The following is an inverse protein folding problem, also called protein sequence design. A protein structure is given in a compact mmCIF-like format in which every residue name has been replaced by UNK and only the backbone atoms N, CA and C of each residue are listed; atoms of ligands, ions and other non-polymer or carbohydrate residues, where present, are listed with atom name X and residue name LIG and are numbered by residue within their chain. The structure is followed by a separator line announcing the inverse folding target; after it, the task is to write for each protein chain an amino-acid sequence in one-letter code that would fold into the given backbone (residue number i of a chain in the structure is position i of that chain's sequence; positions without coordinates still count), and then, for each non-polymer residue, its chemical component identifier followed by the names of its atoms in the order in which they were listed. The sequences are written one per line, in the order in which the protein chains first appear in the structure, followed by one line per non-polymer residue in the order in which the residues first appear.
data_IF_584527782382
#
_entry.id   IF_584527782382
#
_cell.length_a   1.000
_cell.length_b   1.000
_cell.length_c   1.000
_cell.angle_alpha   90.00
_cell.angle_beta   90.00
_cell.angle_gamma   90.00
#
_symmetry.space_group_name_H-M   'P 1'
#
loop_
_entity.id
_entity.type
_entity.pdbx_description
1 polymer ?
#
# COMPACT_ATOMS: atom_id res chain seq x y z
N UNK A 1 -17.59 23.07 -17.96
CA UNK A 1 -16.73 22.70 -19.00
C UNK A 1 -15.32 24.07 -18.43
N UNK A 2 -14.15 23.35 -18.07
CA UNK A 2 -13.16 24.75 -17.33
C UNK A 2 -12.84 24.17 -16.29
N UNK A 3 -11.20 23.99 -16.36
CA UNK A 3 -10.91 23.62 -14.81
C UNK A 3 -9.85 22.37 -14.90
N UNK A 4 -9.91 21.76 -16.51
CA UNK A 4 -8.82 20.60 -16.18
C UNK A 4 -7.13 20.74 -16.87
N UNK A 5 -7.19 22.31 -17.12
CA UNK A 5 -6.10 22.56 -18.13
C UNK A 5 -5.07 22.92 -16.88
N UNK A 6 -4.56 22.98 -15.94
CA UNK A 6 -3.56 23.23 -15.10
C UNK A 6 -2.21 22.02 -14.28
N UNK A 7 -2.37 21.01 -15.17
CA UNK A 7 -1.07 20.24 -14.76
C UNK A 7 -0.38 19.51 -16.19
N UNK A 8 -0.40 20.48 -17.49
CA UNK A 8 0.03 19.35 -18.49
C UNK A 8 1.23 20.15 -18.77
N UNK A 9 2.02 21.09 -18.13
CA UNK A 9 3.28 21.18 -18.43
C UNK A 9 4.65 20.42 -18.03
N UNK A 10 5.28 19.41 -18.89
CA UNK A 10 6.17 19.00 -18.83
C UNK A 10 6.02 17.46 -18.28
N UNK A 11 5.70 16.46 -19.02
CA UNK A 11 6.52 15.31 -19.23
C UNK A 11 5.64 14.17 -20.08
N UNK A 12 5.93 13.31 -21.31
CA UNK A 12 5.99 12.43 -22.05
C UNK A 12 4.32 12.73 -22.64
N UNK A 13 3.89 12.57 -23.78
CA UNK A 13 2.64 12.74 -24.68
C UNK A 13 2.11 11.43 -24.89
N UNK A 14 2.50 10.26 -24.18
CA UNK A 14 1.64 9.07 -24.20
C UNK A 14 1.12 9.13 -22.66
N UNK A 15 1.85 9.24 -21.36
CA UNK A 15 1.18 9.41 -20.12
C UNK A 15 -0.33 10.31 -19.96
N UNK A 16 0.30 11.21 -20.73
CA UNK A 16 -1.11 12.40 -20.35
C UNK A 16 -1.97 11.99 -21.66
N UNK A 17 -1.87 11.46 -22.63
CA UNK A 17 -3.04 10.28 -23.59
C UNK A 17 -3.64 9.56 -22.71
N UNK A 18 -3.05 8.73 -21.59
CA UNK A 18 -3.89 7.37 -20.87
C UNK A 18 -4.53 8.31 -20.23
N UNK A 19 -3.87 9.18 -19.53
CA UNK A 19 -5.16 10.02 -18.33
C UNK A 19 -5.77 10.70 -18.75
N UNK A 20 -6.19 11.63 -20.04
CA UNK A 20 -7.17 11.53 -20.71
C UNK A 20 -8.22 10.63 -21.07
N UNK A 21 -7.76 9.48 -21.67
CA UNK A 21 -8.78 8.61 -21.56
C UNK A 21 -9.23 8.06 -20.51
N UNK A 22 -8.69 7.82 -19.39
CA UNK A 22 -9.26 7.52 -18.03
C UNK A 22 -10.29 8.29 -17.70
N UNK A 23 -9.87 9.63 -17.94
CA UNK A 23 -11.17 10.63 -17.61
C UNK A 23 -12.15 11.16 -18.50
N UNK A 24 -11.65 10.54 -19.82
CA UNK A 24 -13.32 10.69 -20.73
C UNK A 24 -14.04 9.02 -20.46
N UNK A 25 -13.62 8.05 -19.74
CA UNK A 25 -14.42 6.88 -19.70
C UNK A 25 -14.78 7.55 -18.22
N UNK A 26 -14.38 7.90 -16.80
CA UNK A 26 -14.56 8.32 -16.18
C UNK A 26 -16.33 9.10 -16.16
N UNK A 27 -16.14 10.65 -17.22
CA UNK A 27 -17.21 11.17 -17.26
C UNK A 27 -18.53 10.46 -18.17
N UNK A 28 -18.42 9.25 -18.25
CA UNK A 28 -19.45 8.53 -19.04
C UNK A 28 -20.11 7.95 -18.53
N UNK A 29 -19.64 7.46 -17.11
CA UNK A 29 -20.16 6.28 -16.67
C UNK A 29 -20.82 6.24 -15.26
N UNK A 30 -21.96 5.53 -14.51
CA UNK A 30 -22.25 5.75 -13.52
C UNK A 30 -21.80 6.18 -12.16
N UNK A 31 -22.04 6.71 -11.04
CA UNK A 31 -20.96 7.04 -10.13
C UNK A 31 -20.83 5.52 -9.47
N UNK A 32 -21.38 4.68 -10.05
CA UNK A 32 -21.02 3.22 -9.58
C UNK A 32 -19.90 2.74 -10.49
N UNK A 33 -20.37 2.82 -11.51
CA UNK A 33 -19.08 2.11 -12.83
C UNK A 33 -17.67 2.89 -12.88
N UNK A 34 -17.46 4.16 -12.39
CA UNK A 34 -16.64 4.39 -12.55
C UNK A 34 -15.94 4.64 -11.26
N UNK A 35 -16.39 4.79 -10.11
CA UNK A 35 -16.03 3.86 -9.05
C UNK A 35 -14.93 2.73 -9.31
N UNK A 36 -15.61 1.50 -9.37
CA UNK A 36 -15.96 -0.12 -10.25
C UNK A 36 -14.21 0.16 -10.87
N UNK A 37 -14.30 1.13 -12.19
CA UNK A 37 -13.45 1.33 -12.82
C UNK A 37 -12.13 1.63 -12.06
N UNK A 38 -11.90 2.70 -11.52
CA UNK A 38 -11.42 3.08 -10.33
C UNK A 38 -10.25 2.83 -9.61
N UNK A 39 -11.16 1.72 -8.95
CA UNK A 39 -10.80 0.32 -8.37
C UNK A 39 -9.82 -0.80 -9.17
N UNK A 40 -10.74 -1.26 -10.18
CA UNK A 40 -9.73 -1.65 -11.22
C UNK A 40 -8.69 -1.18 -11.66
N UNK A 41 -8.50 -0.02 -12.45
CA UNK A 41 -7.03 0.71 -12.33
C UNK A 41 -6.25 0.50 -10.78
N UNK A 42 -6.48 0.73 -9.90
CA UNK A 42 -5.66 0.97 -8.66
C UNK A 42 -5.58 -0.41 -8.63
N UNK A 43 -6.29 -1.63 -8.96
CA UNK A 43 -5.46 -3.40 -9.15
C UNK A 43 -4.39 -3.30 -9.93
N UNK A 44 -4.16 -3.20 -11.25
CA UNK A 44 -3.31 -3.16 -12.15
C UNK A 44 -2.18 -2.29 -12.09
N UNK A 45 -2.40 -1.29 -10.83
CA UNK A 45 -1.46 -0.43 -10.35
C UNK A 45 -0.07 -1.09 -9.73
N UNK A 46 -1.08 -1.67 -8.72
CA UNK A 46 -0.60 -3.11 -8.12
C UNK A 46 0.02 -4.00 -8.20
N UNK A 47 -0.02 -4.02 -9.29
CA UNK A 47 0.60 -4.84 -9.79
C UNK A 47 0.43 -6.59 -10.41
N UNK A 48 -1.67 -6.16 -10.12
CA UNK A 48 -2.18 -7.79 -10.31
C UNK A 48 -2.71 -7.33 -12.04
N UNK A 49 -2.84 -8.69 -12.74
CA UNK A 49 -2.33 -8.73 -14.27
C UNK A 49 -3.94 -9.56 -14.43
N UNK A 50 -4.32 -9.49 -15.89
CA UNK A 50 -5.70 -9.81 -16.36
C UNK A 50 -4.91 -11.93 -16.75
N UNK A 51 -4.12 -12.11 -16.75
CA UNK A 51 -3.72 -13.52 -16.42
C UNK A 51 -2.40 -13.81 -16.11
N UNK A 52 -2.74 -15.30 -15.67
CA UNK A 52 -1.33 -15.81 -14.66
C UNK A 52 -0.06 -15.52 -15.21
N UNK A 53 0.87 -15.13 -14.19
CA UNK A 53 2.06 -14.81 -15.01
C UNK A 53 3.27 -15.31 -14.21
N UNK A 54 4.60 -15.91 -14.23
CA UNK A 54 5.21 -16.60 -13.66
C UNK A 54 6.15 -14.87 -12.89
N UNK A 55 6.41 -13.63 -13.94
CA UNK A 55 7.45 -12.61 -13.70
C UNK A 55 6.55 -11.69 -12.65
N UNK A 56 7.21 -11.47 -11.62
CA UNK A 56 7.66 -10.29 -10.54
C UNK A 56 6.54 -9.10 -11.48
N UNK A 57 5.27 -8.87 -10.69
CA UNK A 57 4.54 -7.64 -11.06
C UNK A 57 5.16 -6.54 -10.78
N UNK A 58 5.35 -5.92 -11.93
CA UNK A 58 6.01 -4.52 -12.36
C UNK A 58 5.27 -3.47 -12.73
N UNK A 59 4.83 -2.31 -12.20
CA UNK A 59 4.10 -1.18 -12.58
C UNK A 59 4.33 -0.86 -13.67
N UNK A 60 4.00 -0.57 -14.24
CA UNK A 60 3.97 0.05 -16.24
C UNK A 60 2.35 0.62 -16.60
N UNK A 61 2.90 1.58 -17.00
CA UNK A 61 1.56 2.30 -17.71
C UNK A 61 0.93 2.26 -18.79
N UNK A 62 1.82 1.30 -19.46
CA UNK A 62 1.75 0.94 -20.82
C UNK A 62 0.54 -0.61 -20.70
N UNK A 63 0.97 -1.13 -19.69
CA UNK A 63 -0.19 -2.17 -19.29
C UNK A 63 -1.46 -1.81 -18.73
N UNK A 64 -1.36 -0.39 -18.11
CA UNK A 64 -2.79 -0.21 -17.88
C UNK A 64 -2.95 0.84 -19.29
N UNK A 65 -2.51 1.43 -20.11
CA UNK A 65 -3.12 1.38 -20.98
C UNK A 65 -4.04 0.30 -21.92
N UNK A 66 -3.21 -0.58 -22.10
CA UNK A 66 -3.39 -1.58 -23.28
C UNK A 66 -4.52 -2.41 -22.83
N UNK A 67 -5.12 -2.34 -20.99
CA UNK A 67 -6.11 -3.26 -20.78
C UNK A 67 -7.60 -2.13 -20.58
N UNK A 68 -7.07 -0.73 -20.43
CA UNK A 68 -8.23 0.25 -20.71
C UNK A 68 -8.87 -0.03 -22.00
N UNK A 69 -8.19 -0.23 -22.86
CA UNK A 69 -9.27 -0.37 -24.34
C UNK A 69 -10.40 -1.78 -23.92
N UNK A 70 -9.93 -2.68 -23.31
CA UNK A 70 -10.67 -3.53 -23.11
C UNK A 70 -10.92 -4.01 -21.81
N UNK A 71 -11.26 -2.95 -20.87
CA UNK A 71 -11.82 -3.19 -20.08
C UNK A 71 -13.44 -3.45 -19.52
N UNK A 72 -14.22 -3.57 -20.55
CA UNK A 72 -15.46 -3.83 -20.09
C UNK A 72 -15.73 -5.14 -20.43
N UNK A 73 -14.85 -6.13 -21.35
CA UNK A 73 -15.01 -7.73 -20.83
C UNK A 73 -13.99 -8.65 -20.07
N UNK A 74 -13.88 -7.34 -18.86
CA UNK A 74 -13.06 -7.82 -17.81
C UNK A 74 -13.90 -7.48 -16.56
N UNK A 75 -14.60 -6.50 -17.01
CA UNK A 75 -15.50 -6.03 -15.71
C UNK A 75 -17.38 -6.85 -15.87
N UNK A 76 -17.41 -7.96 -15.25
CA UNK A 76 -18.28 -8.43 -15.69
C UNK A 76 -19.65 -7.95 -14.47
N UNK A 77 -20.42 -7.16 -14.90
CA UNK A 77 -22.01 -6.50 -13.69
C UNK A 77 -22.83 -7.62 -13.89
N UNK A 78 -23.10 -8.41 -12.70
CA UNK A 78 -24.52 -8.70 -12.69
C UNK A 78 -25.07 -9.00 -11.85
N UNK A 79 -26.55 -8.72 -11.13
CA UNK A 79 -27.16 -8.58 -10.25
C UNK A 79 -26.44 -7.42 -9.47
N UNK A 80 -26.07 -5.90 -9.42
CA UNK A 80 -25.80 -5.28 -8.60
C UNK A 80 -24.56 -5.61 -8.24
N UNK A 81 -23.98 -6.77 -8.56
CA UNK A 81 -22.46 -7.12 -8.51
C UNK A 81 -21.46 -6.77 -9.62
N UNK A 82 -20.48 -5.96 -9.32
CA UNK A 82 -19.17 -6.15 -10.46
C UNK A 82 -18.33 -7.35 -9.93
N UNK A 83 -18.00 -8.32 -10.87
CA UNK A 83 -16.86 -9.17 -10.61
C UNK A 83 -15.90 -9.06 -11.42
N UNK A 84 -14.87 -8.96 -10.59
CA UNK A 84 -12.91 -8.64 -11.07
C UNK A 84 -12.44 -9.53 -11.33
N UNK A 85 -11.78 -10.17 -11.99
CA UNK A 85 -10.82 -11.60 -11.49
C UNK A 85 -9.77 -11.54 -12.35
N UNK A 86 -8.86 -11.07 -11.44
CA UNK A 86 -7.28 -10.84 -11.74
C UNK A 86 -5.77 -11.87 -10.93
N UNK A 87 -4.85 -11.76 -11.25
CA UNK A 87 -3.61 -12.20 -10.49
C UNK A 87 -2.50 -11.88 -10.04
N UNK A 88 -2.13 -12.35 -8.99
CA UNK A 88 -0.97 -11.51 -8.53
C UNK A 88 0.23 -12.90 -8.85
N UNK A 89 0.68 -12.61 -9.62
CA UNK A 89 1.53 -13.97 -10.27
C UNK A 89 0.82 -15.20 -11.02
N UNK A 90 0.90 -16.13 -9.80
CA UNK A 90 0.05 -17.42 -10.01
C UNK A 90 -1.13 -17.16 -9.25
N UNK A 91 -1.60 -16.38 -8.27
CA UNK A 91 -2.73 -16.32 -7.42
C UNK A 91 -3.85 -15.59 -8.12
N UNK A 92 -4.57 -16.46 -7.98
CA UNK A 92 -6.28 -15.76 -8.47
C UNK A 92 -6.62 -14.83 -7.67
N UNK A 93 -7.16 -13.84 -8.00
CA UNK A 93 -7.58 -12.75 -6.83
C UNK A 93 -8.64 -12.72 -7.06
N UNK A 94 -10.25 -12.53 -6.58
CA UNK A 94 -10.99 -12.04 -7.00
C UNK A 94 -11.80 -10.20 -6.15
N UNK A 95 -12.01 -9.75 -7.17
CA UNK A 95 -13.04 -8.68 -6.69
C UNK A 95 -13.93 -8.48 -6.91
N UNK A 96 -14.85 -8.38 -5.57
CA UNK A 96 -16.25 -7.92 -6.05
C UNK A 96 -16.60 -6.78 -5.24
N UNK A 97 -17.64 -6.48 -6.15
CA UNK A 97 -17.94 -4.98 -5.93
C UNK A 97 -19.35 -4.89 -5.77
N UNK A 98 -19.99 -5.05 -4.53
CA UNK A 98 -21.30 -5.17 -4.45
C UNK A 98 -21.98 -3.26 -4.08
N UNK A 99 -22.85 -2.84 -5.24
CA UNK A 99 -23.52 -1.62 -4.91
C UNK A 99 -24.70 -1.93 -3.90
N UNK A 100 -24.17 -0.81 -3.13
CA UNK A 100 -25.60 -0.84 -1.76
C UNK A 100 -26.12 0.66 -2.10
N UNK A 101 -27.47 0.82 -1.90
CA UNK A 101 -27.15 2.66 -2.44
C UNK A 101 -26.53 3.78 -2.95
N UNK A 102 -25.31 4.88 -2.27
CA UNK A 102 -24.71 5.31 -2.77
C UNK A 102 -23.32 5.01 -2.37
N UNK A 103 -22.82 3.71 -1.85
CA UNK A 103 -21.86 2.76 -1.70
C UNK A 103 -21.57 1.62 -2.77
N UNK A 104 -19.85 1.47 -2.68
CA UNK A 104 -20.02 0.00 -3.11
C UNK A 104 -18.85 -0.85 -1.90
N UNK A 105 -19.73 -1.69 -1.69
CA UNK A 105 -18.80 -3.04 -0.70
C UNK A 105 -17.87 -3.47 -1.60
N UNK A 106 -16.56 -3.43 -1.33
CA UNK A 106 -15.93 -3.85 -2.10
C UNK A 106 -14.85 -4.76 -1.33
N UNK A 107 -14.81 -6.70 -2.17
CA UNK A 107 -14.49 -7.69 -1.33
C UNK A 107 -13.31 -8.28 -2.41
N UNK A 108 -12.28 -8.10 -1.91
CA UNK A 108 -10.96 -8.38 -2.03
C UNK A 108 -10.79 -9.56 -1.94
N UNK A 109 -10.58 -11.04 -2.41
CA UNK A 109 -10.35 -12.61 -2.45
C UNK A 109 -9.35 -13.00 -2.88
N UNK A 110 -8.38 -13.65 -2.10
CA UNK A 110 -7.63 -14.95 -2.98
C UNK A 110 -7.78 -16.43 -2.04
N UNK A 111 -9.11 -16.94 -2.90
CA UNK A 111 -9.62 -18.21 -2.16
C UNK A 111 -9.07 -19.36 -1.89
N UNK A 112 -8.11 -19.60 -2.57
CA UNK A 112 -7.08 -20.10 -2.43
C UNK A 112 -5.97 -20.57 -1.08
N UNK A 113 -6.16 -19.28 -0.76
CA UNK A 113 -5.51 -18.58 0.67
C UNK A 113 -5.97 -18.52 1.61
N UNK A 114 -7.31 -18.73 1.49
CA UNK A 114 -8.08 -17.94 2.74
C UNK A 114 -8.23 -16.61 3.05
N UNK A 115 -7.75 -15.72 2.35
CA UNK A 115 -7.27 -13.94 2.24
C UNK A 115 -9.00 -13.45 1.68
N UNK A 116 -9.22 -12.40 3.02
CA UNK A 116 -10.50 -11.71 2.27
C UNK A 116 -10.02 -10.83 3.01
N UNK A 117 -10.38 -9.11 2.40
CA UNK A 117 -10.58 -8.02 2.78
C UNK A 117 -11.75 -7.27 2.38
N UNK A 118 -12.12 -6.51 3.45
CA UNK A 118 -13.49 -5.97 2.84
C UNK A 118 -13.80 -4.58 3.50
N UNK A 119 -14.25 -3.45 2.58
CA UNK A 119 -14.56 -2.28 2.86
C UNK A 119 -15.39 -1.55 2.00
N UNK A 120 -16.37 -1.02 3.16
CA UNK A 120 -17.39 0.29 2.16
C UNK A 120 -16.82 1.46 1.68
N UNK A 121 -16.96 1.90 0.50
CA UNK A 121 -16.35 3.28 -0.29
C UNK A 121 -18.00 3.81 -0.87
N UNK A 122 -17.51 5.26 -0.38
CA UNK A 122 -19.11 5.80 -0.82
C UNK A 122 -19.17 6.49 -1.73
N UNK A 123 -19.21 6.76 -2.72
CA UNK A 123 -19.25 7.03 -4.24
C UNK A 123 -19.13 8.70 -4.36
N UNK A 124 -17.86 8.65 -5.23
CA UNK A 124 -17.13 10.36 -5.28
C UNK A 124 -17.59 11.11 -6.18
N UNK A 125 -17.34 12.40 -5.94
CA UNK A 125 -17.25 13.32 -7.66
C UNK A 125 -16.00 13.19 -8.34
N UNK A 126 -15.88 12.49 -9.23
CA UNK A 126 -14.79 12.20 -10.47
C UNK A 126 -14.21 13.32 -11.17
N UNK A 127 -15.04 14.21 -10.56
CA UNK A 127 -14.44 15.80 -11.11
C UNK A 127 -13.48 15.51 -9.97
N UNK A 128 -13.65 15.45 -8.26
CA UNK A 128 -12.95 15.72 -8.15
C UNK A 128 -11.32 15.14 -7.34
N UNK A 129 -10.47 15.56 -8.04
CA UNK A 129 -9.02 15.02 -7.82
C UNK A 129 -9.14 14.38 -6.56
N UNK A 130 -9.11 15.66 -5.44
CA UNK A 130 -8.97 15.28 -3.68
C UNK A 130 -9.50 13.99 -3.67
N UNK A 131 -11.01 13.68 -4.06
CA UNK A 131 -11.70 12.46 -3.35
C UNK A 131 -10.99 11.39 -4.22
N UNK A 132 -11.14 11.19 -5.45
CA UNK A 132 -9.89 9.98 -6.39
C UNK A 132 -8.67 9.90 -5.71
N UNK A 133 -7.82 10.81 -5.23
CA UNK A 133 -6.92 10.44 -4.56
C UNK A 133 -6.88 9.88 -3.03
N UNK A 134 -7.73 10.43 -2.20
CA UNK A 134 -7.93 9.78 -1.06
C UNK A 134 -8.42 8.39 -1.23
N UNK A 135 -9.45 8.07 -2.23
CA UNK A 135 -10.01 6.84 -2.53
C UNK A 135 -8.99 5.95 -2.65
N UNK A 136 -8.53 6.26 -3.66
CA UNK A 136 -6.85 5.51 -4.27
C UNK A 136 -6.27 4.52 -2.88
N UNK A 137 -5.71 5.66 -2.40
CA UNK A 137 -4.69 5.84 -1.18
C UNK A 137 -5.43 5.03 0.31
N UNK A 138 -6.80 5.09 0.19
CA UNK A 138 -7.71 4.11 1.14
C UNK A 138 -7.84 2.93 0.60
N UNK A 139 -8.31 2.65 -0.70
CA UNK A 139 -8.23 1.49 -0.94
C UNK A 139 -6.54 0.51 -1.20
N UNK A 140 -5.62 0.93 -1.86
CA UNK A 140 -4.32 0.20 -1.51
C UNK A 140 -4.12 0.02 -0.08
N UNK A 141 -4.22 0.98 0.58
CA UNK A 141 -3.49 0.55 2.11
C UNK A 141 -4.82 -0.57 2.78
N UNK A 142 -5.81 -0.59 2.80
CA UNK A 142 -6.83 -0.95 3.72
C UNK A 142 -7.11 -2.74 2.94
N UNK A 143 -7.22 -2.49 1.67
CA UNK A 143 -7.85 -3.42 0.39
C UNK A 143 -6.46 -4.33 -0.18
N UNK A 144 -5.79 -3.59 -1.60
CA UNK A 144 -4.91 -4.29 -2.33
C UNK A 144 -3.71 -4.72 -1.99
N UNK A 145 -2.70 -3.82 -0.92
CA UNK A 145 -1.87 -4.13 -0.65
C UNK A 145 -1.87 -5.39 0.52
N UNK A 146 -2.72 -5.45 1.26
CA UNK A 146 -2.63 -6.09 2.54
C UNK A 146 -2.80 -7.75 1.76
N UNK A 147 -3.75 -8.02 0.61
CA UNK A 147 -4.03 -8.93 -0.09
C UNK A 147 -2.82 -9.41 -0.60
N UNK A 148 -2.34 -8.46 -1.78
CA UNK A 148 -1.54 -8.76 -1.91
C UNK A 148 -0.15 -9.28 -1.39
N UNK A 149 0.00 -9.05 -0.59
CA UNK A 149 1.42 -8.95 0.52
C UNK A 149 1.11 -10.45 0.85
N UNK A 150 0.09 -10.53 1.33
CA UNK A 150 -0.72 -12.04 2.16
C UNK A 150 -0.32 -13.05 0.87
N UNK A 151 -1.07 -13.01 -0.65
CA UNK A 151 -1.40 -14.08 -1.43
C UNK A 151 0.59 -13.76 -1.75
N UNK A 152 1.48 -13.04 -1.83
CA UNK A 152 2.96 -13.24 -2.29
C UNK A 152 3.76 -14.02 -1.50
N UNK A 153 3.60 -13.36 0.10
CA UNK A 153 4.24 -14.16 1.18
C UNK A 153 3.43 -15.89 1.16
N UNK A 154 2.32 -16.28 0.98
CA UNK A 154 2.16 -17.85 0.38
C UNK A 154 3.17 -18.50 -0.40
N UNK A 155 3.58 -17.84 -1.67
CA UNK A 155 4.96 -18.27 -2.76
C UNK A 155 5.80 -17.73 -2.36
N UNK A 156 6.27 -17.29 -1.45
CA UNK A 156 7.70 -17.44 -0.84
C UNK A 156 8.56 -15.75 -1.42
N UNK A 157 7.55 -14.78 -2.77
CA UNK A 157 8.29 -14.18 -3.42
C UNK A 157 7.77 -12.95 -2.25
N UNK A 158 9.31 -12.24 -2.00
CA UNK A 158 9.21 -10.88 -1.26
C UNK A 158 9.10 -9.94 -2.17
N UNK A 159 8.01 -9.71 -1.49
CA UNK A 159 7.37 -7.79 -1.94
C UNK A 159 8.05 -6.51 -2.11
N UNK A 160 8.35 -5.79 -3.32
CA UNK A 160 9.61 -4.82 -3.68
C UNK A 160 8.91 -3.41 -2.48
N UNK A 161 9.59 -3.90 -1.36
CA UNK A 161 8.99 -3.11 0.02
C UNK A 161 10.21 -3.56 1.11
N UNK A 162 10.24 -2.58 1.93
CA UNK A 162 11.50 -3.21 3.07
C UNK A 162 11.24 -4.12 3.81
N UNK A 163 9.77 -4.49 4.18
CA UNK A 163 9.80 -6.12 4.55
C UNK A 163 10.73 -6.82 3.79
N UNK A 164 10.90 -7.07 2.25
CA UNK A 164 11.02 -8.09 1.44
C UNK A 164 12.85 -8.09 1.80
N UNK A 165 13.19 -7.07 2.42
CA UNK A 165 14.81 -6.82 2.24
C UNK A 165 15.21 -8.35 3.13
N UNK A 166 16.29 -8.97 3.12
CA UNK A 166 17.03 -9.93 3.48
C UNK A 166 17.13 -8.94 5.16
N UNK A 167 16.79 -10.10 6.21
CA UNK A 167 16.93 -9.61 7.39
C UNK A 167 18.20 -8.84 7.89
N UNK A 168 19.71 -9.03 7.18
CA UNK A 168 20.85 -8.90 7.43
C UNK A 168 20.87 -7.33 6.72
N UNK A 169 20.54 -7.32 5.25
CA UNK A 169 20.38 -5.91 4.90
C UNK A 169 19.81 -4.70 5.66
N UNK A 170 18.38 -5.19 5.77
CA UNK A 170 17.45 -4.69 6.69
C UNK A 170 18.25 -3.70 8.11
N UNK A 171 19.05 -4.51 8.61
CA UNK A 171 19.55 -4.42 10.13
C UNK A 171 20.37 -3.96 9.73
N UNK A 172 21.73 -3.79 8.50
CA UNK A 172 22.96 -3.18 8.21
C UNK A 172 22.47 -1.87 7.85
N UNK A 173 20.61 -1.35 7.22
CA UNK A 173 20.32 -0.18 6.90
C UNK A 173 20.54 0.40 8.28
N UNK A 174 19.51 -0.53 9.12
CA UNK A 174 19.06 0.73 10.70
C UNK A 174 20.14 0.93 11.26
N UNK A 175 21.32 -0.05 11.47
CA UNK A 175 22.44 0.62 12.02
C UNK A 175 22.83 1.84 11.82
N UNK A 176 23.51 1.94 10.52
CA UNK A 176 24.73 2.65 9.49
C UNK A 176 23.38 4.14 9.08
N UNK A 177 21.93 3.95 9.02
CA UNK A 177 21.86 5.14 7.85
C UNK A 177 20.43 5.87 8.85
N UNK A 178 19.78 4.63 9.54
CA UNK A 178 18.64 5.52 10.17
C UNK A 178 19.14 6.10 11.84
N UNK A 179 18.16 7.33 11.70
CA UNK A 179 18.13 7.91 13.32
C UNK A 179 17.42 6.66 13.95
N UNK A 180 17.08 7.02 15.16
CA UNK A 180 16.22 6.33 16.22
C UNK A 180 15.08 6.36 16.43
N UNK A 181 14.83 7.56 16.17
CA UNK A 181 13.19 8.10 15.56
C UNK A 181 12.82 7.80 14.66
N UNK A 182 13.40 7.49 13.24
CA UNK A 182 12.77 7.11 11.94
C UNK A 182 12.94 5.69 11.68
N UNK A 183 13.57 4.69 12.84
CA UNK A 183 14.02 3.95 13.06
C UNK A 183 12.58 2.91 13.90
N UNK A 184 11.75 3.77 14.79
CA UNK A 184 10.53 3.60 15.71
C UNK A 184 9.65 4.03 15.04
N UNK A 185 9.78 4.71 13.81
CA UNK A 185 8.26 5.24 13.13
C UNK A 185 8.16 4.07 11.70
N UNK A 186 9.63 3.26 11.91
CA UNK A 186 9.25 2.27 10.66
C UNK A 186 9.01 1.22 11.41
N UNK A 187 9.07 0.54 12.41
CA UNK A 187 8.64 -0.29 13.32
C UNK A 187 7.20 -0.39 14.05
N UNK A 188 6.73 1.13 14.17
CA UNK A 188 5.68 1.20 13.80
C UNK A 188 4.30 1.09 12.44
N UNK A 189 4.79 0.47 11.59
CA UNK A 189 4.04 0.79 10.17
C UNK A 189 3.51 -0.68 10.06
N UNK A 190 4.19 -1.70 10.55
CA UNK A 190 3.62 -3.10 10.58
C UNK A 190 4.08 -3.72 11.61
N UNK A 191 3.09 -5.17 11.96
CA UNK A 191 3.98 -6.55 13.00
C UNK A 191 5.43 -7.14 12.72
N UNK A 192 5.30 -7.14 11.48
CA UNK A 192 6.50 -7.18 11.09
C UNK A 192 8.00 -6.72 11.09
N UNK A 193 7.66 -5.25 10.82
CA UNK A 193 9.06 -4.36 11.59
C UNK A 193 9.06 -4.11 12.84
N UNK A 194 7.43 -4.48 13.13
CA UNK A 194 7.43 -3.98 15.06
C UNK A 194 8.49 -4.71 15.62
N UNK A 195 8.43 -6.20 15.71
CA UNK A 195 9.44 -7.17 15.93
C UNK A 195 11.60 -6.88 16.05
N UNK A 196 11.28 -5.60 15.19
CA UNK A 196 13.17 -4.96 15.11
C UNK A 196 13.11 -4.07 16.16
N UNK A 197 12.22 -3.48 16.82
CA UNK A 197 12.17 -2.42 18.21
C UNK A 197 12.50 -3.50 19.03
N UNK A 198 12.34 -4.55 19.31
CA UNK A 198 12.68 -5.34 20.24
C UNK A 198 14.20 -6.13 20.55
N UNK A 199 14.82 -5.93 19.05
CA UNK A 199 15.92 -6.49 19.18
C UNK A 199 16.89 -5.36 19.51
N UNK A 200 17.13 -6.38 20.69
CA UNK A 200 17.98 -5.73 21.89
C UNK A 200 20.09 -5.16 20.99
N UNK A 201 20.17 -5.56 20.21
CA UNK A 201 21.65 -5.66 19.29
C UNK A 201 20.81 -4.06 18.75
N UNK A 202 19.99 -3.97 17.98
CA UNK A 202 19.66 -2.40 17.22
C UNK A 202 19.98 -2.07 18.58
N UNK A 203 19.20 -1.53 19.69
CA UNK A 203 19.23 -0.43 20.93
C UNK A 203 21.29 -0.47 21.39
N UNK A 204 21.38 -1.40 21.35
CA UNK A 204 23.06 -1.53 21.90
C UNK A 204 23.53 -0.54 21.07
N UNK A 205 23.28 -0.91 19.32
CA UNK A 205 24.54 0.39 18.21
C UNK A 205 23.94 1.54 18.52
N UNK A 206 22.45 2.03 18.38
CA UNK A 206 22.15 3.28 19.27
C UNK A 206 22.88 3.78 20.23
N UNK A 207 22.27 3.43 21.23
CA UNK A 207 23.89 3.84 23.04
C UNK A 207 24.89 3.96 21.80
N UNK A 208 25.38 3.12 21.32
CA UNK A 208 26.90 3.18 21.12
C UNK A 208 27.10 4.75 19.65
N UNK A 209 26.47 4.66 19.08
CA UNK A 209 26.37 5.93 18.12
C UNK A 209 26.06 7.06 18.80
N UNK A 210 25.27 7.51 20.44
CA UNK A 210 25.06 8.23 21.00
C UNK A 210 26.00 8.26 21.90
N UNK A 211 26.91 7.45 22.37
CA UNK A 211 27.73 7.45 23.07
C UNK A 211 27.10 7.18 24.62
N UNK A 212 25.93 6.54 24.98
CA UNK A 212 25.28 6.32 26.05
C UNK A 212 25.84 5.18 26.79
N UNK A 213 26.14 5.44 27.87
CA UNK A 213 26.35 4.93 29.10
C UNK A 213 25.98 3.34 28.98
N UNK A 214 25.92 2.45 28.77
CA UNK A 214 25.35 0.71 28.91
C UNK A 214 25.98 0.16 30.19
N UNK A 215 26.09 1.43 31.04
CA UNK A 215 26.59 0.76 32.82
C UNK A 215 26.21 -0.37 33.18
N UNK A 216 26.08 -0.86 34.69
CA UNK A 216 25.91 -2.18 34.94
C UNK A 216 24.47 -2.42 35.66
N UNK A 217 24.31 -1.01 35.40
CA UNK A 217 22.46 -1.25 35.72
C UNK A 217 21.46 -1.68 35.79
N UNK A 218 20.34 -2.58 36.28
CA UNK A 218 19.38 -3.25 35.42
C UNK A 218 18.54 -2.72 34.45
N UNK A 219 19.33 -1.68 33.80
CA UNK A 219 18.17 -1.83 32.67
C UNK A 219 18.40 -1.96 31.45
N UNK A 220 17.88 -2.50 30.15
CA UNK A 220 17.50 -3.03 28.78
C UNK A 220 18.38 -1.92 28.15
N UNK A 221 19.09 -2.03 27.02
CA UNK A 221 19.72 -0.87 26.09
C UNK A 221 18.51 0.20 25.49
N UNK A 222 17.25 -0.42 25.41
CA UNK A 222 16.26 0.30 25.18
C UNK A 222 15.73 1.09 26.19
N UNK A 223 15.79 0.78 27.44
CA UNK A 223 15.24 1.38 28.18
C UNK A 223 16.24 3.25 28.85
N UNK A 224 17.49 2.47 28.81
CA UNK A 224 18.87 3.15 28.75
C UNK A 224 18.49 4.35 28.21
N UNK A 225 18.49 4.01 26.35
CA UNK A 225 18.38 4.70 25.70
C UNK A 225 17.26 5.67 25.30
N UNK A 226 16.00 5.40 26.37
CA UNK A 226 14.94 6.10 26.15
C UNK A 226 15.22 7.54 27.29
N UNK A 227 15.86 6.66 28.24
CA UNK A 227 15.89 7.65 29.46
C UNK A 227 16.99 8.73 28.86
N UNK A 228 18.19 8.92 28.18
CA UNK A 228 18.80 9.20 27.42
C UNK A 228 17.78 10.54 26.50
N UNK A 229 17.57 10.07 25.71
CA UNK A 229 16.28 10.87 25.03
C UNK A 229 15.56 11.68 25.63
N UNK A 230 15.01 11.40 26.74
CA UNK A 230 13.90 12.33 27.30
C UNK A 230 14.77 13.31 28.58
N UNK A 231 16.09 12.71 29.04
CA UNK A 231 17.16 13.80 29.59
C UNK A 231 17.92 14.78 28.76
N UNK A 232 18.30 14.59 27.13
CA UNK A 232 18.56 15.64 26.27
C UNK A 232 17.30 16.80 25.84
N UNK A 233 16.22 16.34 26.45
CA UNK A 233 14.46 17.53 26.15
C UNK A 233 14.66 17.13 24.71
N UNK A 234 15.43 16.22 24.10
CA UNK A 234 14.76 15.76 22.16
C UNK A 234 13.46 15.60 22.12
N UNK A 235 12.59 14.69 22.54
CA UNK A 235 11.40 14.42 22.58
C UNK A 235 10.03 14.84 23.87
N UNK A 236 9.44 15.27 23.74
CA UNK A 236 7.70 15.07 24.38
C UNK A 236 6.90 14.11 24.02
N UNK A 237 7.10 13.32 22.96
CA UNK A 237 6.27 12.24 22.44
C UNK A 237 6.69 10.49 22.80
N UNK A 238 7.27 10.23 23.43
CA UNK A 238 8.20 9.18 23.86
C UNK A 238 7.06 7.95 24.56
N UNK A 239 5.95 8.34 24.85
CA UNK A 239 4.70 7.72 25.90
C UNK A 239 4.08 6.67 24.90
N UNK A 240 3.87 6.90 24.09
CA UNK A 240 3.24 5.83 23.36
C UNK A 240 3.78 4.55 22.65
N UNK A 241 4.36 3.61 23.39
CA UNK A 241 5.12 2.40 22.98
C UNK A 241 4.48 1.14 23.45
N UNK A 242 3.49 1.13 24.17
CA UNK A 242 2.83 -0.25 24.89
C UNK A 242 1.27 -0.47 23.88
N UNK A 243 1.34 -0.07 22.97
CA UNK A 243 -0.01 -0.03 22.44
C UNK A 243 0.13 -0.39 21.16
N UNK A 244 0.42 -1.76 20.69
CA UNK A 244 0.16 -2.64 20.10
C UNK A 244 0.19 -4.27 19.76
#
# INVERSE_FOLDING_TARGET
MGHISYYLEDQNNDQDSVALQILSQLERQSKHDALAFIMYIQMLECGFTSEETNKTPTYNCRVVAEHIQHYESIITRKNNVYNIVLYVNKIKCNLDLLVFCNSLIANLSAPEYHILKSKSYKCIDVSNFEQIKILCLDFKNNIVMPVRTLALGHISIYSAGLIGLPYDVLVYLIKHYLKVQDFINIGRTCKALNYLIDDQTLWINFCKRENVNLGRDDGTPKTLFRQYLCSKKIFHNFNHFDVY
#
